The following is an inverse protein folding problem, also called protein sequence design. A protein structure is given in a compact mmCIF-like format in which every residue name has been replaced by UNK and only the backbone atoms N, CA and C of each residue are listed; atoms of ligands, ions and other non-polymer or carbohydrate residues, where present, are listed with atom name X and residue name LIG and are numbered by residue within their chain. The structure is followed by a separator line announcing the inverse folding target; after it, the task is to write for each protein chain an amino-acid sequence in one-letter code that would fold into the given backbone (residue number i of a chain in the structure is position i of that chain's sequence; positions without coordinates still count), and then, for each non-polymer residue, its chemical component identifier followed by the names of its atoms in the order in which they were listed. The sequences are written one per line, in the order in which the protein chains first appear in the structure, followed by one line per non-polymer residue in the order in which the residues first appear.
data_IF_260337614922
#
_entry.id   IF_260337614922
#
_cell.length_a   1.000
_cell.length_b   1.000
_cell.length_c   1.000
_cell.angle_alpha   90.00
_cell.angle_beta   90.00
_cell.angle_gamma   90.00
#
_symmetry.space_group_name_H-M   'P 1'
#
loop_
_entity.id
_entity.type
_entity.pdbx_description
1 polymer ?
#
# COMPACT_ATOMS: atom_id res chain seq x y z
N UNK A 1 -5.02 -63.01 -8.43
CA UNK A 1 -4.01 -62.46 -9.25
C UNK A 1 -4.27 -61.86 -10.14
N UNK A 2 -4.78 -60.73 -9.60
CA UNK A 2 -5.00 -59.49 -11.00
C UNK A 2 -4.26 -57.88 -10.55
N UNK A 3 -3.72 -57.66 -11.01
CA UNK A 3 -2.60 -56.71 -10.68
C UNK A 3 -3.20 -55.27 -11.48
N UNK A 4 -3.98 -54.43 -11.00
CA UNK A 4 -4.01 -53.33 -11.85
C UNK A 4 -3.31 -52.15 -11.38
N UNK A 5 -1.93 -51.86 -12.23
CA UNK A 5 -1.61 -50.63 -12.13
C UNK A 5 -1.92 -49.31 -12.67
N UNK A 6 -1.76 -48.16 -12.05
CA UNK A 6 -1.65 -47.05 -12.79
C UNK A 6 -1.04 -45.50 -11.21
N UNK A 7 -0.50 -45.90 -10.37
CA UNK A 7 -0.28 -44.80 -9.72
C UNK A 7 0.50 -43.69 -10.55
N UNK A 8 -0.51 -42.74 -11.06
CA UNK A 8 0.46 -41.66 -11.47
C UNK A 8 0.43 -40.59 -9.84
N UNK A 9 1.51 -39.91 -9.79
CA UNK A 9 1.73 -39.17 -8.20
C UNK A 9 0.72 -38.36 -8.67
N UNK A 10 -0.41 -38.09 -7.75
CA UNK A 10 -1.34 -37.01 -7.64
C UNK A 10 -0.18 -36.10 -6.81
N UNK A 11 0.31 -34.82 -7.52
CA UNK A 11 0.63 -33.68 -6.96
C UNK A 11 0.04 -33.30 -5.58
N UNK A 12 0.96 -33.45 -4.92
CA UNK A 12 0.56 -33.15 -3.30
C UNK A 12 0.10 -31.42 -3.47
N UNK A 13 -1.23 -31.08 -2.67
CA UNK A 13 -1.45 -29.45 -2.21
C UNK A 13 -0.58 -28.87 -1.75
N UNK A 14 0.26 -29.57 -0.58
CA UNK A 14 1.35 -29.18 0.18
C UNK A 14 2.69 -28.31 -0.34
N UNK A 15 2.65 -28.69 -1.78
CA UNK A 15 3.83 -27.75 -2.51
C UNK A 15 3.56 -26.33 -2.86
N UNK A 16 2.14 -25.98 -2.32
CA UNK A 16 1.57 -24.46 -3.34
C UNK A 16 2.26 -23.02 -2.81
N UNK A 17 2.50 -22.79 -1.53
CA UNK A 17 2.88 -21.75 -1.09
C UNK A 17 4.00 -21.50 -0.04
N UNK A 18 4.35 -22.81 0.62
CA UNK A 18 5.70 -22.27 1.37
C UNK A 18 6.84 -22.86 0.95
N UNK A 19 6.94 -23.38 -0.35
CA UNK A 19 7.86 -23.98 -1.06
C UNK A 19 8.53 -22.90 -2.33
N UNK A 20 7.39 -22.38 -2.08
CA UNK A 20 7.45 -21.12 -3.11
C UNK A 20 7.98 -20.03 -2.33
N UNK A 21 7.73 -19.39 -1.42
CA UNK A 21 8.57 -18.27 -0.36
C UNK A 21 9.77 -19.07 0.14
N UNK A 22 9.87 -20.58 0.41
CA UNK A 22 11.34 -21.03 0.70
C UNK A 22 11.96 -20.32 -0.45
N UNK A 23 11.73 -20.42 -1.51
CA UNK A 23 12.52 -20.39 -2.55
C UNK A 23 12.69 -18.68 -3.27
N UNK A 24 12.23 -17.81 -2.69
CA UNK A 24 12.03 -16.96 -2.86
C UNK A 24 13.29 -15.88 -1.68
N UNK A 25 13.14 -16.77 -0.73
CA UNK A 25 14.24 -16.42 0.14
C UNK A 25 15.35 -17.25 0.08
N UNK A 26 15.61 -18.06 -1.12
CA UNK A 26 16.88 -18.30 -1.09
C UNK A 26 17.46 -17.31 -2.75
N UNK A 27 16.32 -16.58 -2.62
CA UNK A 27 16.77 -15.62 -3.93
C UNK A 27 17.80 -14.57 -3.98
N UNK A 28 19.26 -14.50 -4.40
CA UNK A 28 20.27 -13.47 -4.17
C UNK A 28 19.75 -12.35 -3.75
N UNK A 29 18.38 -11.70 -4.10
CA UNK A 29 18.41 -10.35 -3.59
C UNK A 29 17.61 -10.18 -2.25
N UNK A 30 17.32 -11.56 -1.94
CA UNK A 30 17.12 -12.02 0.19
C UNK A 30 17.91 -11.82 0.71
N UNK A 31 19.02 -12.41 -0.26
CA UNK A 31 20.61 -12.26 0.64
C UNK A 31 21.04 -11.19 0.55
N UNK A 32 20.72 -9.77 -0.10
CA UNK A 32 20.98 -8.67 0.01
C UNK A 32 20.49 -7.88 0.96
N UNK A 33 19.14 -8.55 1.38
CA UNK A 33 18.24 -7.83 2.13
C UNK A 33 18.40 -8.52 3.76
N UNK A 34 19.38 -9.54 3.91
CA UNK A 34 19.97 -10.46 4.99
C UNK A 34 19.92 -9.74 6.11
N UNK A 35 20.50 -8.35 6.42
CA UNK A 35 20.50 -7.36 7.22
C UNK A 35 19.38 -6.45 7.56
N UNK A 36 18.64 -6.86 6.93
CA UNK A 36 17.22 -5.97 7.24
C UNK A 36 15.86 -7.15 7.57
N UNK A 37 16.30 -8.48 7.58
CA UNK A 37 15.61 -9.41 8.36
C UNK A 37 15.48 -9.64 9.51
N UNK A 38 14.21 -9.80 10.62
CA UNK A 38 14.16 -10.22 11.57
C UNK A 38 15.22 -11.64 11.98
N UNK A 39 16.01 -11.27 13.05
CA UNK A 39 16.48 -12.68 13.19
C UNK A 39 15.87 -14.14 13.69
N UNK A 40 14.63 -13.60 14.45
CA UNK A 40 13.41 -14.82 14.46
C UNK A 40 13.25 -15.42 13.43
N UNK A 41 12.83 -14.51 11.99
CA UNK A 41 12.82 -15.38 10.98
C UNK A 41 13.78 -16.23 9.97
N UNK A 42 15.38 -16.16 10.74
CA UNK A 42 16.24 -16.91 10.61
C UNK A 42 16.61 -18.06 10.76
N UNK A 43 16.13 -18.00 12.32
CA UNK A 43 16.32 -19.42 13.39
C UNK A 43 15.67 -20.87 12.74
N UNK A 44 14.93 -21.08 11.88
CA UNK A 44 14.33 -21.92 11.24
C UNK A 44 14.94 -22.77 9.95
N UNK A 45 15.66 -21.28 9.33
CA UNK A 45 16.51 -21.87 8.37
C UNK A 45 18.00 -22.28 8.35
N UNK A 46 18.65 -21.59 10.17
CA UNK A 46 20.11 -21.67 10.14
C UNK A 46 20.13 -23.19 10.55
N UNK A 47 18.77 -23.92 11.45
CA UNK A 47 19.19 -25.50 11.10
C UNK A 47 18.95 -26.27 9.93
N UNK A 48 18.89 -25.52 8.53
CA UNK A 48 18.79 -26.23 7.43
C UNK A 48 20.43 -26.07 6.83
N UNK A 49 20.91 -25.05 7.05
CA UNK A 49 22.59 -25.29 6.74
C UNK A 49 23.48 -25.99 6.82
N UNK A 50 23.93 -27.27 6.03
CA UNK A 50 24.39 -28.23 6.24
C UNK A 50 25.56 -27.57 6.91
N UNK A 51 25.74 -28.75 8.28
CA UNK A 51 27.57 -28.23 8.94
C UNK A 51 28.62 -28.29 7.72
N UNK A 52 29.12 -27.30 7.60
CA UNK A 52 30.25 -26.61 6.64
C UNK A 52 31.26 -28.17 6.28
N UNK A 53 31.17 -28.49 4.94
CA UNK A 53 32.10 -29.14 4.70
C UNK A 53 33.49 -28.19 4.62
N UNK A 54 34.55 -28.54 5.31
CA UNK A 54 36.03 -28.00 5.18
C UNK A 54 36.15 -27.53 4.11
N UNK A 55 36.75 -26.43 3.47
CA UNK A 55 36.72 -25.89 2.54
C UNK A 55 37.94 -26.44 1.74
N UNK A 56 37.36 -27.80 0.90
CA UNK A 56 38.07 -28.40 -0.09
C UNK A 56 38.54 -27.52 -1.14
N UNK A 57 39.91 -27.34 -1.66
CA UNK A 57 39.91 -26.81 -3.08
C UNK A 57 39.59 -27.80 -4.08
N UNK A 58 38.73 -27.20 -4.59
CA UNK A 58 37.83 -27.71 -5.72
C UNK A 58 38.87 -28.24 -6.87
N UNK A 59 39.05 -29.17 -7.44
CA UNK A 59 40.15 -29.54 -8.30
C UNK A 59 39.57 -28.94 -10.07
N UNK A 60 40.62 -28.34 -10.75
CA UNK A 60 40.14 -28.26 -11.69
C UNK A 60 40.32 -29.31 -12.37
N UNK A 61 38.80 -29.29 -12.85
CA UNK A 61 38.08 -30.45 -14.08
C UNK A 61 39.17 -31.22 -14.84
N UNK A 62 40.17 -30.52 -15.51
CA UNK A 62 40.86 -30.92 -16.80
C UNK A 62 42.19 -31.33 -16.28
N UNK A 63 42.64 -30.88 -15.28
CA UNK A 63 44.24 -31.24 -14.95
C UNK A 63 44.39 -31.51 -13.50
N UNK A 64 42.97 -31.70 -12.71
CA UNK A 64 43.22 -32.12 -10.78
C UNK A 64 44.34 -31.28 -10.49
N UNK A 65 44.65 -29.96 -10.95
CA UNK A 65 45.44 -29.33 -9.60
C UNK A 65 44.28 -28.35 -8.70
N UNK A 66 44.41 -28.34 -7.68
CA UNK A 66 43.70 -27.34 -6.84
C UNK A 66 43.34 -26.04 -7.16
N UNK A 67 42.43 -25.37 -7.68
CA UNK A 67 42.16 -24.10 -7.69
C UNK A 67 42.13 -23.65 -6.50
N UNK A 68 43.05 -22.53 -6.23
CA UNK A 68 42.73 -21.45 -5.16
C UNK A 68 41.90 -20.19 -6.14
N UNK A 69 41.20 -19.91 -5.43
CA UNK A 69 40.62 -18.46 -5.47
C UNK A 69 41.52 -17.46 -6.07
N UNK A 70 41.93 -16.75 -7.08
CA UNK A 70 42.54 -16.01 -7.67
C UNK A 70 42.13 -14.43 -6.62
N UNK A 71 40.73 -14.36 -6.49
CA UNK A 71 40.28 -13.09 -5.89
C UNK A 71 40.93 -13.25 -4.23
N UNK A 72 41.15 -14.10 -3.40
CA UNK A 72 41.34 -13.98 -2.04
C UNK A 72 42.89 -14.56 -1.90
N UNK A 73 43.75 -13.19 -2.50
CA UNK A 73 44.92 -13.10 -1.54
C UNK A 73 44.67 -12.20 0.07
N UNK A 74 45.17 -12.59 1.26
CA UNK A 74 44.42 -11.73 2.02
C UNK A 74 45.80 -11.37 2.58
N UNK A 75 46.76 -11.01 2.17
CA UNK A 75 48.39 -10.18 1.99
C UNK A 75 47.92 -8.67 0.89
N UNK A 76 46.97 -9.17 -0.39
CA UNK A 76 47.24 -7.96 -1.16
C UNK A 76 45.92 -7.37 -1.08
N UNK A 77 45.10 -7.32 -0.32
CA UNK A 77 43.92 -6.82 -0.47
C UNK A 77 43.55 -5.34 -0.46
N UNK A 78 44.41 -4.70 -0.59
CA UNK A 78 44.68 -2.86 -0.08
C UNK A 78 45.22 -1.91 -1.71
N UNK A 79 45.05 -2.29 -2.61
CA UNK A 79 46.28 -1.91 -3.79
C UNK A 79 45.65 -2.18 -5.22
N UNK A 80 44.24 -2.21 -5.40
CA UNK A 80 43.67 -1.89 -6.72
C UNK A 80 42.30 -1.19 -6.98
N UNK A 81 42.43 0.17 -6.75
CA UNK A 81 41.57 1.09 -7.46
C UNK A 81 41.74 2.52 -7.16
N UNK A 82 42.70 3.37 -7.57
CA UNK A 82 43.00 4.29 -6.95
C UNK A 82 42.51 5.05 -8.02
N UNK A 83 41.05 5.02 -8.77
CA UNK A 83 40.33 5.74 -9.52
C UNK A 83 40.15 7.32 -8.24
N UNK A 84 40.41 8.47 -8.72
CA UNK A 84 39.91 9.52 -7.62
C UNK A 84 38.24 9.36 -8.26
N UNK A 85 37.11 9.14 -6.74
CA UNK A 85 35.76 9.05 -7.13
C UNK A 85 35.41 10.71 -7.14
N UNK A 86 35.60 11.62 -8.05
CA UNK A 86 34.98 12.89 -8.21
C UNK A 86 33.52 12.11 -8.02
N UNK A 87 32.80 12.16 -6.97
CA UNK A 87 31.80 12.50 -6.08
C UNK A 87 31.31 13.49 -6.55
N UNK A 88 30.49 13.98 -7.63
CA UNK A 88 29.68 15.08 -7.45
C UNK A 88 28.38 14.91 -6.40
N UNK A 89 28.43 15.82 -5.37
CA UNK A 89 27.16 15.75 -4.93
C UNK A 89 25.87 16.06 -5.82
N UNK A 90 26.02 14.87 -5.99
CA UNK A 90 24.31 15.26 -6.96
C UNK A 90 23.33 15.05 -5.34
N UNK A 91 23.06 15.77 -4.72
CA UNK A 91 22.04 15.46 -4.09
C UNK A 91 20.90 14.79 -4.84
N UNK A 92 20.20 14.19 -5.24
CA UNK A 92 18.96 13.78 -5.23
C UNK A 92 18.98 14.66 -4.55
N UNK A 93 17.32 15.43 -4.76
CA UNK A 93 16.42 15.91 -4.26
C UNK A 93 15.81 14.69 -3.23
N UNK A 94 15.75 15.61 -1.59
CA UNK A 94 15.83 14.26 -0.94
C UNK A 94 14.52 14.19 -1.28
N UNK A 95 14.40 12.37 -1.40
CA UNK A 95 12.84 11.43 -1.82
C UNK A 95 11.85 11.85 -1.30
N UNK A 96 11.62 13.13 -0.12
CA UNK A 96 11.07 13.32 0.36
C UNK A 96 10.47 15.07 -0.36
N UNK A 97 10.77 15.41 -1.17
CA UNK A 97 11.14 16.72 -1.55
C UNK A 97 9.69 16.96 -2.91
N UNK A 98 9.31 15.84 -3.50
CA UNK A 98 7.97 15.36 -3.91
C UNK A 98 7.11 15.10 -2.97
N UNK A 99 7.28 14.35 -1.77
CA UNK A 99 6.31 14.41 -0.73
C UNK A 99 6.22 15.84 -0.15
N UNK A 100 7.08 16.69 0.10
CA UNK A 100 7.00 17.84 1.01
C UNK A 100 6.30 18.69 -0.56
N UNK A 101 6.75 19.08 -1.10
CA UNK A 101 5.86 19.68 -2.54
C UNK A 101 4.02 19.17 -2.35
N UNK A 102 4.01 17.83 -2.26
CA UNK A 102 2.94 17.38 -2.25
C UNK A 102 1.74 17.57 -0.98
N UNK A 103 2.88 17.31 0.23
CA UNK A 103 2.35 17.52 1.43
C UNK A 103 2.77 19.10 2.31
N UNK A 104 1.70 20.04 1.84
CA UNK A 104 1.69 21.07 2.21
C UNK A 104 1.55 21.22 3.53
N UNK A 105 1.77 22.33 3.84
CA UNK A 105 1.23 22.83 5.77
C UNK A 105 0.24 21.97 5.91
N UNK A 106 -0.13 21.48 7.01
CA UNK A 106 -0.92 21.11 7.68
C UNK A 106 -2.12 21.73 8.24
N UNK A 107 -3.34 21.97 7.62
CA UNK A 107 -4.78 22.76 7.71
C UNK A 107 -4.83 22.78 9.19
N UNK A 108 -4.89 23.83 9.80
CA UNK A 108 -4.93 24.13 10.85
C UNK A 108 -6.64 23.94 11.18
N UNK A 109 -7.32 24.62 10.60
CA UNK A 109 -8.90 24.80 10.11
C UNK A 109 -9.34 24.28 8.77
N UNK A 110 -10.32 23.60 9.17
CA UNK A 110 -11.42 23.08 7.78
C UNK A 110 -11.55 24.23 6.59
N UNK A 111 -11.54 25.39 6.85
CA UNK A 111 -11.42 27.18 5.98
C UNK A 111 -10.08 27.27 4.95
N UNK A 112 -9.48 26.33 5.29
CA UNK A 112 -8.16 26.48 4.75
C UNK A 112 -7.69 25.49 4.05
N UNK A 113 -8.52 24.46 3.91
CA UNK A 113 -8.36 23.04 2.98
C UNK A 113 -8.72 23.75 1.86
N UNK A 114 -7.78 23.50 0.42
CA UNK A 114 -8.28 23.88 -1.03
C UNK A 114 -8.56 22.41 -1.06
N UNK A 115 -8.60 21.75 -0.89
CA UNK A 115 -8.82 20.15 -1.63
C UNK A 115 -8.83 18.90 -0.16
N UNK A 116 -9.88 17.82 -1.07
CA UNK A 116 -9.92 16.77 0.29
C UNK A 116 -8.63 16.14 0.67
N UNK A 117 -7.75 15.81 -0.07
CA UNK A 117 -6.77 15.67 0.49
C UNK A 117 -5.94 16.01 1.71
N UNK A 118 -5.98 17.31 1.96
CA UNK A 118 -5.28 18.02 2.89
C UNK A 118 -5.96 17.65 4.09
N UNK A 119 -7.12 17.16 4.13
CA UNK A 119 -7.85 16.44 5.33
C UNK A 119 -7.28 15.04 5.49
N UNK A 120 -6.95 14.28 4.58
CA UNK A 120 -5.90 13.18 4.82
C UNK A 120 -4.64 13.11 5.85
N UNK A 121 -4.55 14.06 5.45
CA UNK A 121 -3.04 14.14 6.25
C UNK A 121 -3.30 14.99 7.85
N UNK A 122 -4.06 15.65 7.85
CA UNK A 122 -4.70 15.65 9.21
C UNK A 122 -5.09 14.59 10.23
N UNK A 123 -5.95 13.48 9.50
CA UNK A 123 -6.75 12.36 9.39
C UNK A 123 -5.04 11.17 10.33
N UNK A 124 -4.45 11.49 9.55
CA UNK A 124 -2.86 10.03 9.34
C UNK A 124 -2.70 10.60 10.69
N UNK A 125 -2.00 12.55 11.13
CA UNK A 125 -1.35 12.58 11.93
C UNK A 125 -2.14 12.37 13.03
N UNK A 126 -3.34 12.54 13.20
CA UNK A 126 -4.09 12.58 14.51
C UNK A 126 -5.20 11.54 14.99
N UNK A 127 -4.78 10.11 14.28
CA UNK A 127 -5.32 8.92 14.31
C UNK A 127 -4.22 8.07 14.43
N UNK A 128 -4.86 6.77 15.69
CA UNK A 128 -4.27 5.67 16.21
C UNK A 128 -3.67 4.46 14.63
N UNK A 129 -2.80 4.15 14.78
CA UNK A 129 -1.90 3.40 13.68
C UNK A 129 -2.98 2.48 12.89
N UNK A 130 -3.99 1.67 14.01
CA UNK A 130 -4.77 0.83 13.62
C UNK A 130 -5.86 1.27 13.29
N UNK A 131 -6.30 2.40 13.72
CA UNK A 131 -7.46 3.66 13.55
C UNK A 131 -7.07 4.05 11.96
N UNK A 132 -6.00 4.44 11.23
CA UNK A 132 -5.46 4.99 9.93
C UNK A 132 -5.52 3.73 9.67
N UNK A 133 -4.76 2.48 9.89
CA UNK A 133 -5.06 1.43 8.50
C UNK A 133 -6.13 1.16 8.24
N UNK A 134 -7.37 0.74 9.21
CA UNK A 134 -8.71 0.36 9.13
C UNK A 134 -9.51 1.78 7.77
N UNK A 135 -8.83 2.58 8.06
CA UNK A 135 -9.66 3.19 6.94
C UNK A 135 -8.54 3.94 5.53
N UNK A 136 -7.65 3.35 5.69
CA UNK A 136 -6.82 3.76 4.56
C UNK A 136 -6.07 3.11 3.50
N UNK A 137 -6.06 1.60 4.46
CA UNK A 137 -5.95 -0.06 3.50
C UNK A 137 -6.69 -0.25 2.33
N UNK A 138 -6.49 -0.86 1.60
CA UNK A 138 -7.54 -1.74 0.53
C UNK A 138 -7.41 -2.98 0.72
N UNK A 139 -7.15 -3.94 -0.27
CA UNK A 139 -6.85 -5.23 0.07
C UNK A 139 -5.36 -5.52 -0.55
N UNK A 140 -4.89 -6.16 0.06
CA UNK A 140 -3.58 -6.95 -0.53
C UNK A 140 -2.66 -5.19 -1.00
N UNK A 141 -1.95 -5.41 -2.01
CA UNK A 141 -1.51 -4.86 -2.37
C UNK A 141 -1.76 -3.47 -2.97
N UNK A 142 -2.76 -2.87 -2.64
CA UNK A 142 -3.77 -1.95 -2.57
C UNK A 142 -4.11 -1.30 -4.36
N UNK A 143 -3.65 -2.20 -5.16
CA UNK A 143 -3.93 -2.04 -6.64
C UNK A 143 -5.15 -1.35 -6.80
N UNK A 144 -5.97 -2.20 -6.45
CA UNK A 144 -7.38 -1.99 -7.34
C UNK A 144 -7.79 -0.33 -6.56
N UNK A 145 -7.23 0.31 -5.41
CA UNK A 145 -7.49 1.97 -5.03
C UNK A 145 -6.80 2.06 -5.61
N UNK A 146 -5.50 2.05 -6.37
CA UNK A 146 -4.78 3.21 -7.24
C UNK A 146 -5.42 3.16 -8.69
N UNK A 147 -6.23 1.68 -9.22
CA UNK A 147 -6.84 1.85 -10.26
C UNK A 147 -8.10 2.21 -9.97
N UNK A 148 -8.64 2.58 -9.34
CA UNK A 148 -9.57 3.82 -8.97
C UNK A 148 -8.89 5.54 -9.22
N UNK A 149 -8.59 5.64 -8.77
CA UNK A 149 -8.08 7.11 -8.84
C UNK A 149 -7.38 7.49 -10.13
N UNK A 150 -6.56 6.33 -10.58
CA UNK A 150 -6.18 6.40 -11.90
C UNK A 150 -7.37 6.16 -13.33
N UNK A 151 -8.03 6.10 -13.22
CA UNK A 151 -9.24 5.77 -13.87
C UNK A 151 -10.03 7.02 -14.48
N UNK A 152 -9.65 7.42 -13.23
CA UNK A 152 -10.35 9.34 -13.44
C UNK A 152 -9.66 9.94 -14.73
N UNK A 153 -8.17 9.78 -14.73
CA UNK A 153 -7.18 10.31 -15.22
C UNK A 153 -7.59 10.08 -16.90
N UNK A 154 -8.38 8.95 -17.19
CA UNK A 154 -8.89 8.63 -18.38
C UNK A 154 -10.09 9.50 -18.83
N UNK A 155 -10.29 9.99 -18.50
CA UNK A 155 -11.41 10.93 -18.49
C UNK A 155 -11.27 12.23 -18.41
N UNK A 156 -11.43 12.85 -20.33
CA UNK A 156 -11.40 14.34 -20.12
C UNK A 156 -12.71 14.74 -20.24
N UNK A 157 -12.71 16.25 -19.22
CA UNK A 157 -14.06 16.76 -19.64
C UNK A 157 -14.01 17.75 -21.16
N UNK A 158 -15.06 17.90 -21.86
CA UNK A 158 -15.07 18.87 -22.93
C UNK A 158 -16.14 20.03 -22.65
N UNK A 159 -15.19 20.90 -22.13
CA UNK A 159 -16.22 22.05 -22.24
C UNK A 159 -16.93 22.70 -23.55
N UNK A 160 -18.05 22.69 -23.54
CA UNK A 160 -18.99 23.93 -23.83
C UNK A 160 -18.76 25.02 -23.98
N UNK A 161 -18.68 25.75 -24.81
CA UNK A 161 -18.77 27.34 -24.85
C UNK A 161 -19.96 27.60 -25.45
N UNK A 162 -20.50 28.69 -25.27
CA UNK A 162 -22.03 29.10 -25.72
C UNK A 162 -22.92 28.51 -25.57
N UNK A 163 -23.47 27.97 -24.65
CA UNK A 163 -24.79 27.37 -24.31
C UNK A 163 -25.74 28.35 -24.15
N UNK A 164 -26.82 27.36 -24.55
CA UNK A 164 -27.87 28.98 -25.34
C UNK A 164 -29.03 29.28 -24.11
N UNK A 165 -28.92 28.66 -23.09
CA UNK A 165 -29.21 29.31 -21.83
C UNK A 165 -28.87 30.60 -20.89
N UNK A 166 -30.06 32.14 -21.12
CA UNK A 166 -29.36 32.93 -20.57
C UNK A 166 -29.79 32.78 -19.11
N UNK A 167 -28.75 32.66 -18.43
CA UNK A 167 -28.79 33.02 -16.97
C UNK A 167 -29.56 32.01 -16.27
N UNK A 168 -29.96 30.59 -16.65
CA UNK A 168 -30.06 29.32 -15.64
C UNK A 168 -28.88 29.16 -15.06
N UNK A 169 -28.78 28.98 -13.68
CA UNK A 169 -27.73 29.48 -12.55
C UNK A 169 -27.65 28.05 -12.66
N UNK A 170 -26.04 27.61 -11.82
CA UNK A 170 -25.80 26.20 -11.83
C UNK A 170 -26.73 25.00 -11.28
N UNK A 171 -28.22 24.18 -11.71
CA UNK A 171 -28.80 23.72 -10.38
C UNK A 171 -27.66 22.32 -10.19
N UNK A 172 -27.50 21.87 -8.98
CA UNK A 172 -26.85 20.93 -8.80
C UNK A 172 -27.51 20.16 -8.04
N UNK A 173 -28.95 20.23 -8.10
CA UNK A 173 -29.96 19.18 -7.29
C UNK A 173 -29.99 18.23 -7.84
N UNK A 174 -30.80 16.78 -7.45
CA UNK A 174 -30.67 15.65 -8.10
C UNK A 174 -32.15 14.71 -7.17
N UNK A 175 -32.66 14.30 -7.86
CA UNK A 175 -33.46 13.32 -7.11
C UNK A 175 -33.47 11.98 -6.93
N UNK A 176 -33.44 11.08 -5.65
CA UNK A 176 -32.98 10.16 -5.68
C UNK A 176 -33.99 9.01 -4.79
N UNK A 177 -34.74 8.15 -6.01
CA UNK A 177 -35.89 7.64 -4.80
C UNK A 177 -36.91 8.22 -4.62
N UNK A 178 -37.06 9.54 -4.92
CA UNK A 178 -38.58 10.32 -4.72
C UNK A 178 -38.38 11.44 -3.72
N UNK A 179 -36.84 11.65 -3.31
CA UNK A 179 -36.52 12.69 -2.63
C UNK A 179 -35.65 13.69 -3.07
N UNK A 180 -35.23 14.99 -2.77
CA UNK A 180 -34.95 15.66 -3.69
C UNK A 180 -33.75 16.04 -2.52
N UNK A 181 -32.19 16.17 -3.54
CA UNK A 181 -31.09 16.79 -2.71
C UNK A 181 -30.59 17.77 -3.37
N UNK A 182 -29.48 18.35 -2.71
CA UNK A 182 -29.00 19.90 -3.33
C UNK A 182 -27.92 19.78 -4.03
N UNK A 183 -26.67 18.54 -4.00
CA UNK A 183 -25.83 18.34 -5.04
C UNK A 183 -25.79 16.25 -4.77
N UNK A 184 -25.29 16.24 -6.00
CA UNK A 184 -24.98 14.92 -6.78
C UNK A 184 -24.23 14.57 -6.05
N UNK A 185 -23.63 14.37 -4.40
CA UNK A 185 -22.84 13.86 -3.40
C UNK A 185 -23.60 13.14 -2.45
N UNK A 186 -23.06 11.86 -1.90
CA UNK A 186 -23.72 11.58 -0.81
C UNK A 186 -22.15 11.04 0.44
N UNK A 187 -22.76 10.68 1.45
CA UNK A 187 -21.89 10.27 2.18
C UNK A 187 -21.82 8.50 1.89
N UNK A 188 -20.92 7.84 1.81
CA UNK A 188 -20.87 6.45 1.50
C UNK A 188 -20.68 5.81 2.67
N UNK A 189 -21.56 4.60 2.75
CA UNK A 189 -21.60 3.78 4.31
C UNK A 189 -20.19 3.24 4.64
N UNK A 190 -19.40 3.93 5.82
CA UNK A 190 -18.67 3.89 6.49
C UNK A 190 -18.68 3.62 7.92
N UNK A 191 -18.22 2.19 8.16
CA UNK A 191 -18.02 1.77 9.42
C UNK A 191 -17.16 2.38 10.42
N UNK A 192 -17.82 2.24 12.02
CA UNK A 192 -17.18 2.72 13.14
C UNK A 192 -16.44 3.91 13.14
N UNK A 193 -17.32 4.90 13.26
CA UNK A 193 -16.71 6.42 12.83
C UNK A 193 -16.58 7.00 14.05
N UNK A 194 -17.11 6.45 14.89
CA UNK A 194 -16.28 6.65 16.38
C UNK A 194 -15.03 6.53 16.80
N UNK A 195 -14.02 5.48 16.23
CA UNK A 195 -12.92 5.64 15.72
C UNK A 195 -11.98 6.87 15.58
N UNK A 196 -12.61 7.30 15.08
CA UNK A 196 -12.31 9.12 14.01
C UNK A 196 -13.17 9.95 15.09
N UNK A 197 -13.99 10.01 15.52
CA UNK A 197 -14.91 10.90 15.61
C UNK A 197 -15.64 10.75 16.98
N UNK A 198 -15.25 11.34 18.19
CA UNK A 198 -16.40 11.05 19.21
C UNK A 198 -17.99 11.24 18.68
N UNK A 199 -18.34 11.77 17.77
CA UNK A 199 -19.88 12.19 17.38
C UNK A 199 -20.22 10.83 16.43
N UNK A 200 -19.51 10.07 15.57
CA UNK A 200 -19.15 9.24 15.08
C UNK A 200 -20.11 8.63 13.59
N UNK A 201 -21.29 8.38 13.39
CA UNK A 201 -22.07 8.58 12.17
C UNK A 201 -23.43 9.45 12.96
N UNK A 202 -23.57 9.80 13.65
CA UNK A 202 -24.61 10.96 14.13
C UNK A 202 -24.10 12.50 13.69
N UNK A 203 -22.94 12.39 14.40
CA UNK A 203 -22.43 13.79 13.55
C UNK A 203 -22.13 13.57 12.01
N UNK A 204 -21.96 12.92 11.09
CA UNK A 204 -22.15 12.39 9.53
C UNK A 204 -23.38 13.19 9.49
N UNK A 205 -24.46 12.23 9.85
CA UNK A 205 -26.11 12.73 9.36
C UNK A 205 -26.15 14.31 9.59
N UNK A 206 -25.98 14.48 11.19
CA UNK A 206 -25.99 16.22 11.06
C UNK A 206 -25.45 17.32 9.81
N UNK A 207 -24.16 16.82 9.34
CA UNK A 207 -23.32 17.14 8.43
C UNK A 207 -23.72 17.38 6.70
N UNK A 208 -24.52 16.01 6.92
CA UNK A 208 -25.15 15.50 5.63
C UNK A 208 -27.05 16.42 5.58
N UNK A 209 -27.14 16.63 6.95
CA UNK A 209 -28.40 16.97 6.95
C UNK A 209 -28.25 18.74 6.18
N UNK A 210 -27.34 18.76 7.61
CA UNK A 210 -27.07 20.47 7.09
C UNK A 210 -26.36 20.82 5.25
N UNK A 211 -26.39 19.87 4.59
CA UNK A 211 -25.82 20.04 3.38
C UNK A 211 -26.52 19.66 1.98
N UNK A 212 -27.57 19.18 2.58
CA UNK A 212 -28.86 18.52 1.49
C UNK A 212 -28.53 17.80 0.77
N UNK A 213 -27.63 16.70 1.95
CA UNK A 213 -27.12 15.18 0.80
C UNK A 213 -27.10 14.09 1.47
N UNK A 214 -27.19 13.01 0.47
CA UNK A 214 -27.53 11.66 1.50
C UNK A 214 -26.58 11.14 2.16
N UNK A 215 -26.69 10.83 2.91
CA UNK A 215 -25.83 9.64 4.15
C UNK A 215 -26.20 8.04 3.56
N UNK A 216 -25.55 7.62 3.59
CA UNK A 216 -25.79 6.30 3.75
C UNK A 216 -25.30 5.85 4.80
N UNK A 217 -25.84 4.60 5.19
CA UNK A 217 -25.70 3.77 6.51
C UNK A 217 -24.94 2.50 6.33
N UNK A 218 -23.80 2.46 7.36
CA UNK A 218 -23.43 0.60 7.13
C UNK A 218 -24.35 0.17 8.68
N UNK A 219 -24.22 -0.79 8.30
CA UNK A 219 -24.83 -1.93 8.99
C UNK A 219 -24.05 -1.70 10.42
N UNK A 220 -22.37 -1.63 10.32
CA UNK A 220 -21.78 -1.48 11.56
C UNK A 220 -21.47 -0.24 11.51
N UNK A 221 -22.56 0.34 12.46
CA UNK A 221 -22.28 1.55 12.94
C UNK A 221 -21.97 1.93 14.24
N UNK A 222 -21.60 2.80 14.98
CA UNK A 222 -20.74 3.08 16.29
C UNK A 222 -22.40 3.45 16.95
N UNK A 223 -22.88 4.14 15.87
CA UNK A 223 -24.15 5.14 16.98
C UNK A 223 -25.53 3.81 16.60
N UNK A 224 -26.36 4.09 17.45
CA UNK A 224 -27.84 3.35 17.13
C UNK A 224 -28.60 4.05 15.52
N UNK A 225 -29.29 3.46 15.26
CA UNK A 225 -29.66 3.75 14.05
C UNK A 225 -30.66 4.88 14.69
N UNK A 226 -31.34 4.84 15.74
CA UNK A 226 -32.38 5.99 16.07
C UNK A 226 -32.07 7.10 16.01
N UNK A 227 -30.40 7.71 16.92
CA UNK A 227 -29.36 8.57 17.29
C UNK A 227 -29.39 8.94 15.68
N UNK A 228 -28.52 8.27 15.12
CA UNK A 228 -28.83 8.75 13.51
C UNK A 228 -29.58 8.73 12.83
N UNK A 229 -31.15 8.56 12.99
CA UNK A 229 -32.08 9.33 12.60
C UNK A 229 -32.66 10.25 12.89
N UNK A 230 -32.62 10.47 14.31
CA UNK A 230 -32.32 11.92 14.61
C UNK A 230 -31.59 12.90 14.42
N UNK A 231 -30.25 12.34 13.93
CA UNK A 231 -29.62 13.80 13.68
C UNK A 231 -29.46 13.88 12.27
N UNK A 232 -30.50 13.09 11.42
CA UNK A 232 -30.77 13.37 9.97
C UNK A 232 -31.75 14.39 9.92
#
# INVERSE_FOLDING_TARGET
MIETGSDKPVMDPSSSRRQFFKFLAASPLAALAYSAIPSSWMEPLAGEVPLSREPGSLPCINCGAPVLNPLFDPAESRTVLNLPSQEMPQELPPQQAQEEQLTGSLIEAPEEAINVWDFEQVVHGNSLAQHWDFLHMGVDDYETRVANREGFNRLMLRPRRLGVEPDVGLDTSMEILGQRFDAPLFLCPVAANQAFHTQGEAGAARAARNRGILQLQSHVSSNSYEEIAEAR
#
